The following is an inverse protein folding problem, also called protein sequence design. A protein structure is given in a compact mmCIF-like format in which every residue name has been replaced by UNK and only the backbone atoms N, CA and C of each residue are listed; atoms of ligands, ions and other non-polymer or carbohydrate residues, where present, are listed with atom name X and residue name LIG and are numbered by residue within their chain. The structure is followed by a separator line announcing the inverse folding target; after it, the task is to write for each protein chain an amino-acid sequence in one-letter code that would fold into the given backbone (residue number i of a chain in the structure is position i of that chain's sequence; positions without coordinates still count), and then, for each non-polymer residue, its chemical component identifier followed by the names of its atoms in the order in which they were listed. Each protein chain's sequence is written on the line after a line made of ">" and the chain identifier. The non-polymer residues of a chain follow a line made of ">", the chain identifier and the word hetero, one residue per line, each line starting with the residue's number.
data_IF_536299623727
#
_entry.id   IF_536299623727
#
_cell.length_a   1.000
_cell.length_b   1.000
_cell.length_c   1.000
_cell.angle_alpha   90.00
_cell.angle_beta   90.00
_cell.angle_gamma   90.00
#
_symmetry.space_group_name_H-M   'P 1'
#
loop_
_entity.id
_entity.type
_entity.pdbx_description
1 polymer ?
#
# COMPACT_ATOMS: atom_id res chain seq x y z
N UNK A 1 16.47 52.78 16.22
CA UNK A 1 16.33 51.85 17.20
C UNK A 1 15.38 50.90 16.64
N UNK A 2 15.19 49.26 17.12
CA UNK A 2 14.89 47.92 16.48
C UNK A 2 13.68 48.36 16.54
N UNK A 3 12.03 47.64 15.98
CA UNK A 3 12.32 45.90 16.16
C UNK A 3 11.19 45.85 14.77
N UNK A 4 12.26 45.11 13.90
CA UNK A 4 12.02 44.23 13.30
C UNK A 4 10.98 42.77 13.82
N UNK A 5 9.79 42.37 13.18
CA UNK A 5 9.67 41.02 13.57
C UNK A 5 9.76 40.10 12.42
N UNK A 6 10.15 38.91 13.33
CA UNK A 6 10.81 38.03 12.27
C UNK A 6 9.25 37.24 12.34
N UNK A 7 9.16 37.13 10.74
CA UNK A 7 7.51 36.55 10.61
C UNK A 7 8.63 34.73 10.73
N UNK A 8 7.90 33.75 11.42
CA UNK A 8 8.32 32.48 10.97
C UNK A 8 7.92 31.76 10.02
N UNK A 9 8.48 31.77 9.16
CA UNK A 9 8.48 30.97 8.12
C UNK A 9 8.13 29.72 8.25
N UNK A 10 6.90 28.99 8.74
CA UNK A 10 6.39 27.76 8.75
C UNK A 10 6.67 26.56 7.70
N UNK A 11 7.77 26.86 6.93
CA UNK A 11 7.74 26.20 5.65
C UNK A 11 7.64 24.41 6.28
N UNK A 12 5.84 24.36 6.59
CA UNK A 12 5.77 22.80 7.06
C UNK A 12 6.31 21.97 5.72
N UNK A 13 7.70 21.45 6.12
CA UNK A 13 8.81 20.39 4.98
C UNK A 13 7.44 19.44 4.99
N UNK A 14 7.14 19.32 3.84
CA UNK A 14 6.61 18.41 2.35
C UNK A 14 8.38 18.12 2.53
N UNK A 15 8.18 16.49 3.10
CA UNK A 15 9.37 15.48 3.25
C UNK A 15 9.46 15.10 2.04
N UNK A 16 10.42 16.10 0.94
CA UNK A 16 10.24 15.48 -0.51
C UNK A 16 10.99 14.07 -0.70
N UNK A 17 10.12 13.34 -0.68
CA UNK A 17 10.55 11.71 -1.39
C UNK A 17 11.63 11.69 -2.06
N UNK A 18 12.13 11.26 -2.05
CA UNK A 18 13.56 11.04 -2.92
C UNK A 18 12.84 10.65 -4.30
N UNK A 19 12.82 11.19 -4.89
CA UNK A 19 12.64 11.12 -6.40
C UNK A 19 12.53 9.39 -7.10
N UNK A 20 13.99 9.25 -6.64
CA UNK A 20 13.85 7.54 -7.07
C UNK A 20 13.17 6.77 -7.25
N UNK A 21 12.65 6.88 -5.57
CA UNK A 21 11.67 6.22 -4.68
C UNK A 21 10.38 5.77 -5.66
N UNK A 22 9.74 6.62 -6.11
CA UNK A 22 8.37 7.35 -6.54
C UNK A 22 8.74 6.22 -8.46
N UNK A 23 9.76 6.58 -8.42
CA UNK A 23 10.38 5.73 -10.04
C UNK A 23 10.77 4.25 -9.72
N UNK A 24 11.02 3.54 -8.71
CA UNK A 24 11.12 2.53 -8.77
C UNK A 24 9.92 1.61 -7.72
N UNK A 25 8.75 2.32 -7.68
CA UNK A 25 7.57 2.27 -7.29
C UNK A 25 6.60 2.10 -8.39
N UNK A 26 7.10 2.82 -9.53
CA UNK A 26 6.35 2.83 -11.00
C UNK A 26 7.09 1.79 -11.61
N UNK A 27 8.20 1.07 -11.38
CA UNK A 27 9.41 0.29 -12.23
C UNK A 27 9.04 -1.01 -11.29
N UNK A 28 8.32 -1.41 -10.60
CA UNK A 28 7.57 -2.54 -10.12
C UNK A 28 9.20 -3.25 -9.47
N UNK A 29 10.07 -2.31 -8.87
CA UNK A 29 11.59 -2.32 -8.47
C UNK A 29 11.52 -2.70 -6.85
N UNK A 30 10.74 -3.58 -6.03
CA UNK A 30 10.99 -3.38 -4.96
C UNK A 30 11.58 -3.68 -4.35
N UNK A 31 12.99 -4.79 -4.95
CA UNK A 31 14.08 -4.86 -4.07
C UNK A 31 14.80 -3.68 -3.72
N UNK A 32 14.99 -3.00 -4.68
CA UNK A 32 15.77 -1.75 -4.45
C UNK A 32 15.23 -0.17 -3.28
N UNK A 33 13.61 -0.45 -3.85
CA UNK A 33 13.14 0.26 -2.69
C UNK A 33 13.59 -0.23 -1.37
N UNK A 34 13.43 -0.93 -0.95
CA UNK A 34 14.17 -1.68 0.26
C UNK A 34 15.39 -1.40 0.55
N UNK A 35 16.27 -2.03 -0.47
CA UNK A 35 17.78 -2.04 -0.53
C UNK A 35 17.81 0.07 0.23
N UNK A 36 16.94 0.70 -0.55
CA UNK A 36 17.34 2.43 -0.40
C UNK A 36 16.72 2.49 0.80
N UNK A 37 15.32 2.41 1.45
CA UNK A 37 14.93 2.55 2.66
C UNK A 37 15.68 2.64 3.74
N UNK A 38 16.90 1.49 4.06
CA UNK A 38 17.67 0.95 4.65
C UNK A 38 18.22 2.35 5.44
N UNK A 39 18.97 3.28 4.35
CA UNK A 39 19.71 4.15 5.17
C UNK A 39 18.87 5.74 5.33
N UNK A 40 17.39 5.38 5.16
CA UNK A 40 16.79 6.96 5.63
C UNK A 40 16.24 6.51 7.23
N UNK A 41 16.47 7.89 7.39
CA UNK A 41 15.82 7.85 8.70
C UNK A 41 14.20 7.65 9.02
N UNK A 42 14.52 6.64 9.81
CA UNK A 42 12.74 5.90 10.12
C UNK A 42 11.70 7.01 10.31
N UNK A 43 10.78 7.15 10.02
CA UNK A 43 9.25 7.81 9.55
C UNK A 43 8.30 6.93 9.32
N UNK A 44 6.95 7.86 9.65
CA UNK A 44 5.52 6.51 9.16
C UNK A 44 5.53 6.69 8.12
N UNK A 45 5.66 7.47 7.01
CA UNK A 45 6.02 7.24 5.52
C UNK A 45 6.56 6.20 4.96
N UNK A 46 8.00 6.43 5.92
CA UNK A 46 9.03 5.53 5.23
C UNK A 46 8.67 4.41 5.91
N UNK A 47 7.76 3.48 7.14
CA UNK A 47 7.16 2.10 7.42
C UNK A 47 6.70 1.83 6.05
N UNK A 48 5.58 3.35 5.81
CA UNK A 48 4.31 2.56 4.84
C UNK A 48 5.19 2.20 3.52
N UNK A 49 6.29 2.86 2.78
CA UNK A 49 6.76 2.67 1.84
C UNK A 49 7.60 1.21 1.75
N UNK A 50 8.46 0.77 3.16
CA UNK A 50 8.79 -0.42 3.70
C UNK A 50 7.54 -1.82 3.78
N UNK A 51 6.48 -1.13 4.22
CA UNK A 51 5.32 -2.36 3.79
C UNK A 51 4.71 -2.39 2.46
N UNK A 52 4.66 -1.56 1.53
CA UNK A 52 4.24 -1.79 0.63
C UNK A 52 5.72 -2.55 -0.30
N UNK A 53 6.80 -2.13 0.01
CA UNK A 53 7.69 -2.58 -0.94
C UNK A 53 8.08 -4.14 -0.55
N UNK A 54 7.54 -4.28 0.88
CA UNK A 54 7.81 -5.93 1.61
C UNK A 54 6.25 -6.90 0.78
N UNK A 55 5.25 -5.97 0.74
CA UNK A 55 3.65 -6.76 0.61
C UNK A 55 4.52 -6.94 -0.92
N UNK A 56 4.96 -6.22 -1.90
CA UNK A 56 4.47 -6.46 -3.56
C UNK A 56 6.28 -7.15 -3.84
N UNK A 57 7.41 -7.36 -3.09
CA UNK A 57 8.35 -8.07 -3.20
C UNK A 57 7.43 -9.93 -2.83
N UNK A 58 6.81 -9.73 -1.98
CA UNK A 58 6.39 -11.01 -1.58
C UNK A 58 5.44 -11.58 -3.08
N UNK A 59 4.40 -10.53 -2.97
CA UNK A 59 3.35 -11.29 -4.14
C UNK A 59 3.80 -11.67 -5.50
N UNK A 60 5.18 -10.59 -5.89
CA UNK A 60 6.01 -11.37 -6.95
C UNK A 60 5.87 -12.56 -7.09
N UNK A 61 6.89 -13.38 -5.60
CA UNK A 61 7.12 -14.69 -5.88
C UNK A 61 5.86 -16.08 -5.41
N UNK A 62 4.67 -15.25 -4.59
CA UNK A 62 3.76 -15.98 -4.42
C UNK A 62 2.11 -15.10 -4.61
N UNK A 63 1.98 -15.37 -5.80
CA UNK A 63 1.08 -14.59 -6.73
C UNK A 63 -0.41 -14.71 -5.72
N UNK A 64 -1.60 -13.82 -5.72
CA UNK A 64 -2.79 -13.92 -5.18
C UNK A 64 -3.58 -15.34 -5.84
N UNK A 65 -3.62 -15.45 -6.92
CA UNK A 65 -4.10 -17.03 -7.51
C UNK A 65 -3.67 -18.23 -7.54
N UNK A 66 -2.69 -17.94 -6.57
CA UNK A 66 -1.67 -19.36 -6.22
C UNK A 66 -2.00 -19.61 -4.63
N UNK A 67 -2.97 -20.61 -4.38
CA UNK A 67 -3.87 -20.35 -2.76
C UNK A 67 -2.87 -21.28 -2.05
N UNK A 68 -1.53 -22.54 -2.80
CA UNK A 68 -1.01 -22.91 -1.97
C UNK A 68 0.00 -22.46 -1.13
N UNK A 69 0.34 -21.35 -0.53
CA UNK A 69 0.87 -20.49 0.45
C UNK A 69 0.04 -20.40 1.01
N UNK A 70 -1.10 -19.88 1.97
CA UNK A 70 -1.91 -19.82 2.41
C UNK A 70 -1.46 -19.65 3.98
N UNK A 71 -0.95 -20.42 4.51
CA UNK A 71 -0.40 -20.47 6.00
C UNK A 71 0.63 -19.74 5.64
N UNK A 72 1.47 -20.27 4.78
CA UNK A 72 2.97 -18.80 4.63
C UNK A 72 2.48 -17.24 4.66
N UNK A 73 1.70 -17.03 4.30
CA UNK A 73 1.14 -15.80 4.30
C UNK A 73 0.86 -15.15 5.18
N UNK A 74 0.29 -16.12 6.09
CA UNK A 74 -0.66 -15.77 7.69
C UNK A 74 0.42 -15.44 8.38
N UNK A 75 1.95 -15.89 8.61
CA UNK A 75 3.10 -16.01 9.25
C UNK A 75 3.77 -14.22 8.81
N UNK A 76 4.15 -14.54 7.35
CA UNK A 76 5.41 -14.15 6.40
C UNK A 76 4.96 -12.35 6.73
N UNK A 77 3.49 -12.03 6.57
CA UNK A 77 2.82 -11.17 6.08
C UNK A 77 2.38 -10.16 7.30
N UNK A 78 2.53 -11.08 8.83
CA UNK A 78 2.19 -10.14 9.90
C UNK A 78 2.97 -8.81 10.23
N UNK A 79 4.25 -8.69 9.89
CA UNK A 79 5.05 -7.66 10.19
C UNK A 79 4.56 -6.76 9.47
N UNK A 80 4.30 -7.12 7.80
CA UNK A 80 4.05 -5.74 6.59
C UNK A 80 2.81 -5.25 7.19
N UNK A 81 1.54 -6.32 7.91
CA UNK A 81 0.22 -5.46 8.26
C UNK A 81 0.81 -4.50 9.15
N UNK A 82 1.56 -4.51 10.08
CA UNK A 82 1.90 -3.86 11.34
C UNK A 82 2.86 -2.19 10.81
N UNK A 83 3.35 -2.60 9.82
CA UNK A 83 4.04 -1.82 9.05
C UNK A 83 2.89 -0.85 8.12
N UNK A 84 2.30 -1.39 7.16
CA UNK A 84 0.96 -0.43 6.84
C UNK A 84 0.03 -0.08 7.72
N UNK A 85 -0.27 -0.25 8.84
CA UNK A 85 -1.60 -0.24 9.57
C UNK A 85 -0.54 1.53 10.61
N UNK A 86 0.91 1.44 10.74
CA UNK A 86 1.54 2.06 12.13
C UNK A 86 2.35 3.15 11.01
N UNK A 87 1.86 3.26 9.45
CA UNK A 87 3.07 4.15 8.43
C UNK A 87 1.83 5.72 8.23
N UNK A 88 0.82 5.61 9.26
CA UNK A 88 -0.12 6.84 8.90
C UNK A 88 -0.80 6.74 7.94
N UNK A 89 -1.19 6.21 6.29
CA UNK A 89 -1.34 5.97 5.45
C UNK A 89 -2.87 4.92 5.24
N UNK A 90 -3.25 4.39 6.80
CA UNK A 90 -4.43 3.28 6.95
C UNK A 90 -6.06 3.77 6.49
N UNK A 91 -5.91 5.44 6.23
CA UNK A 91 -7.19 5.51 5.41
C UNK A 91 -7.00 6.15 4.14
N UNK A 92 -5.51 6.05 4.05
CA UNK A 92 -5.28 6.92 2.18
C UNK A 92 -6.08 5.42 1.21
N UNK A 93 -6.49 5.53 0.15
CA UNK A 93 -6.59 4.94 -0.82
C UNK A 93 -5.32 3.92 -1.20
N UNK A 94 -4.21 4.29 -1.30
CA UNK A 94 -3.04 3.54 -1.54
C UNK A 94 -2.73 2.41 0.22
N UNK A 95 -3.32 2.90 0.92
CA UNK A 95 -3.23 1.76 2.32
C UNK A 95 -4.38 1.11 1.94
N UNK A 96 -5.59 1.79 1.97
CA UNK A 96 -6.53 0.43 1.91
C UNK A 96 -6.08 -0.43 0.93
N UNK A 97 -5.47 -0.20 -0.31
CA UNK A 97 -5.97 -1.13 -1.86
C UNK A 97 -4.76 -2.38 -1.05
N UNK A 98 -3.03 -1.81 -0.30
CA UNK A 98 -2.48 -2.36 0.01
C UNK A 98 -2.39 -3.35 1.14
N UNK A 99 -3.50 -3.01 1.60
CA UNK A 99 -4.49 -4.11 3.12
C UNK A 99 -5.39 -5.03 2.43
N UNK A 100 -6.03 -4.52 1.66
CA UNK A 100 -6.82 -5.59 0.91
C UNK A 100 -6.27 -6.48 0.17
N UNK A 101 -4.70 -5.95 -0.28
CA UNK A 101 -4.35 -6.92 -1.00
C UNK A 101 -3.69 -8.20 -0.10
N UNK A 102 -3.22 -7.89 1.19
CA UNK A 102 -2.71 -8.26 2.38
C UNK A 102 -3.51 -9.39 3.02
N UNK A 103 -4.96 -8.65 3.49
CA UNK A 103 -6.05 -10.07 4.13
C UNK A 103 -6.02 -10.95 2.72
N UNK A 104 -6.35 -10.24 1.64
CA UNK A 104 -6.86 -11.65 0.12
C UNK A 104 -5.34 -12.52 0.44
N UNK A 105 -4.37 -12.32 0.36
CA UNK A 105 -3.22 -13.14 0.63
C UNK A 105 -2.86 -14.34 1.43
N UNK A 106 -3.96 -13.64 2.93
CA UNK A 106 -4.00 -14.15 3.81
C UNK A 106 -5.20 -15.23 4.17
N UNK A 107 -5.84 -15.58 3.07
CA UNK A 107 -7.42 -16.04 2.71
C UNK A 107 -8.17 -15.34 3.76
N UNK A 108 -8.04 -14.09 4.44
CA UNK A 108 -8.83 -13.15 5.23
C UNK A 108 -10.26 -12.20 4.58
N UNK A 109 -10.69 -12.80 3.76
CA UNK A 109 -11.70 -12.69 2.97
C UNK A 109 -12.77 -11.14 3.35
N UNK A 110 -13.09 -11.62 4.88
CA UNK A 110 -14.02 -10.35 5.04
C UNK A 110 -13.02 -9.06 5.78
N UNK A 111 -12.38 -9.33 6.22
CA UNK A 111 -11.41 -7.79 5.93
C UNK A 111 -10.70 -7.24 4.63
N UNK A 112 -10.59 -8.26 3.71
CA UNK A 112 -10.33 -8.09 2.47
C UNK A 112 -11.94 -7.14 1.71
N UNK A 113 -12.24 -7.84 1.47
CA UNK A 113 -13.82 -7.21 0.89
C UNK A 113 -13.82 -5.67 1.66
N UNK A 114 -13.76 -5.71 3.28
CA UNK A 114 -14.08 -4.09 3.94
C UNK A 114 -13.01 -3.49 3.15
N UNK A 115 -12.12 -3.63 3.06
CA UNK A 115 -10.83 -2.79 2.61
C UNK A 115 -11.01 -2.80 1.04
N UNK A 116 -11.59 -3.10 0.65
CA UNK A 116 -11.66 -3.11 -1.10
C UNK A 116 -12.70 -2.14 -0.95
N UNK A 117 -13.63 -2.45 -0.20
CA UNK A 117 -15.13 -0.95 -0.23
C UNK A 117 -14.43 0.02 0.28
N UNK A 118 -13.80 0.53 1.26
CA UNK A 118 -12.96 1.61 1.97
C UNK A 118 -12.73 2.15 0.47
N UNK A 119 -11.53 0.94 0.09
CA UNK A 119 -10.52 1.84 -1.46
C UNK A 119 -11.62 2.22 -2.76
N UNK A 120 -12.56 2.05 -2.90
CA UNK A 120 -13.61 2.17 -4.15
C UNK A 120 -13.94 3.72 -3.59
N UNK A 121 -14.95 3.55 -2.07
CA UNK A 121 -14.80 4.94 -1.57
C UNK A 121 -14.54 5.99 -1.51
N UNK A 122 -12.77 5.79 -1.33
CA UNK A 122 -12.01 6.40 -1.06
C UNK A 122 -11.46 7.07 -2.53
N UNK A 123 -11.84 6.53 -3.86
CA UNK A 123 -10.79 6.87 -5.30
C UNK A 123 -11.23 8.18 -4.80
N UNK A 124 -9.17 8.77 -5.47
CA UNK A 124 -9.28 10.14 -5.43
C UNK A 124 -10.05 10.82 -6.73
N UNK A 125 -10.53 12.11 -6.86
CA UNK A 125 -11.71 12.67 -7.83
C UNK A 125 -10.81 12.96 -9.05
N UNK A 126 -9.66 13.50 -8.58
CA UNK A 126 -8.53 13.42 -9.77
C UNK A 126 -7.05 12.76 -9.49
N UNK A 127 -7.58 11.61 -10.43
CA UNK A 127 -6.17 10.65 -10.17
C UNK A 127 -5.30 10.94 -11.04
N UNK A 128 -4.73 12.32 -11.55
CA UNK A 128 -3.75 12.79 -12.21
C UNK A 128 -3.18 13.81 -11.20
N UNK A 129 -3.83 14.18 -10.21
CA UNK A 129 -2.96 14.58 -8.98
C UNK A 129 -2.59 13.36 -7.82
N UNK A 130 -2.64 12.27 -8.26
CA UNK A 130 -1.90 11.30 -7.29
C UNK A 130 -0.46 10.72 -7.91
N UNK A 131 -0.03 9.88 -7.02
CA UNK A 131 1.01 8.96 -7.35
C UNK A 131 0.53 8.11 -8.27
N UNK A 132 1.59 8.35 -9.65
CA UNK A 132 0.94 7.08 -10.48
C UNK A 132 1.41 5.74 -10.32
N UNK A 133 1.46 5.58 -9.29
CA UNK A 133 1.21 4.03 -8.58
C UNK A 133 -0.07 4.17 -8.03
N UNK A 134 -0.57 5.28 -7.23
CA UNK A 134 -2.14 4.86 -7.18
C UNK A 134 -3.01 4.76 -8.81
N UNK A 135 -3.05 4.46 -9.93
CA UNK A 135 -3.23 4.42 -10.71
C UNK A 135 -3.41 2.81 -11.05
N UNK A 136 -2.27 2.41 -10.72
CA UNK A 136 -1.79 1.28 -10.45
C UNK A 136 -2.77 0.67 -9.81
N UNK A 137 -2.84 0.69 -8.32
CA UNK A 137 -3.41 0.06 -7.29
C UNK A 137 -5.02 0.41 -7.83
N UNK A 138 -5.80 1.31 -8.66
CA UNK A 138 -6.73 1.58 -8.74
C UNK A 138 -7.18 -0.17 -10.28
N UNK A 139 -6.42 -0.24 -10.67
CA UNK A 139 -6.60 -1.30 -11.51
C UNK A 139 -6.80 -2.58 -10.29
N UNK A 140 -5.66 -2.99 -9.98
CA UNK A 140 -5.51 -3.53 -8.85
C UNK A 140 -6.79 -4.67 -8.20
N UNK A 141 -7.00 -2.83 -7.35
CA UNK A 141 -8.38 -2.97 -6.63
C UNK A 141 -9.16 -3.87 -7.33
N UNK A 142 -10.28 -3.55 -8.33
CA UNK A 142 -11.04 -3.90 -8.94
C UNK A 142 -10.78 -5.17 -9.54
N UNK A 143 -9.44 -5.67 -9.74
CA UNK A 143 -9.23 -6.98 -10.24
C UNK A 143 -9.35 -7.95 -9.05
N UNK A 144 -9.15 -7.22 -7.76
CA UNK A 144 -9.15 -8.12 -6.67
C UNK A 144 -11.19 -8.58 -6.05
N UNK A 145 -11.40 -7.06 -6.40
CA UNK A 145 -12.85 -7.32 -6.32
C UNK A 145 -13.07 -8.59 -6.95
N UNK A 146 -13.48 -8.23 -8.28
CA UNK A 146 -13.43 -9.87 -9.04
C UNK A 146 -13.04 -10.99 -8.39
N UNK A 147 -12.15 -11.08 -8.31
CA UNK A 147 -11.17 -12.43 -7.09
C UNK A 147 -12.38 -13.18 -6.08
N UNK A 148 -12.93 -11.95 -5.14
CA UNK A 148 -13.79 -12.38 -4.02
C UNK A 148 -14.82 -12.40 -4.42
N UNK A 149 -15.63 -11.63 -5.57
CA UNK A 149 -16.86 -12.04 -5.92
C UNK A 149 -17.05 -13.40 -6.68
N UNK A 150 -15.50 -14.34 -7.21
CA UNK A 150 -15.92 -15.28 -7.97
C UNK A 150 -15.45 -16.23 -6.55
N UNK A 151 -15.19 -16.23 -5.53
CA UNK A 151 -14.83 -16.90 -4.39
C UNK A 151 -16.17 -17.00 -4.12
N UNK A 152 -17.02 -16.34 -3.99
CA UNK A 152 -18.07 -16.06 -3.63
C UNK A 152 -19.12 -17.18 -4.13
N UNK A 153 -19.53 -16.31 -5.33
CA UNK A 153 -20.20 -17.18 -6.30
C UNK A 153 -19.37 -18.64 -6.75
N UNK A 154 -18.46 -19.34 -6.70
CA UNK A 154 -18.16 -20.53 -6.58
C UNK A 154 -18.95 -21.13 -5.35
N UNK A 155 -18.88 -20.82 -4.33
CA UNK A 155 -19.82 -21.33 -3.23
C UNK A 155 -21.06 -21.42 -3.37
N UNK A 156 -22.16 -20.45 -4.32
CA UNK A 156 -23.22 -20.79 -4.71
C UNK A 156 -23.73 -21.95 -5.65
N UNK A 157 -22.63 -22.38 -6.51
CA UNK A 157 -22.61 -23.12 -7.61
C UNK A 157 -21.96 -24.57 -7.35
N UNK A 158 -22.28 -24.89 -6.06
CA UNK A 158 -21.98 -26.34 -5.56
C UNK A 158 -23.29 -27.01 -4.81
#
# INVERSE_FOLDING_TARGET
>A
MATGTPTTNSHSGKHRLDPEIEKYRLELNWAKILDKLKSVKVSEYVKFLEGEAQLEYYLQQYPLTDYRHIEQSRNDLIRVENLLKSGGSIRSFEGQCLLAKLYYAQSRYDECLTYVNLAISSIPNDINQQSNRSSLLLAEIYALNGLLLEKKMKIYLK
#
